data_IF_435106951611
#
_entry.id   IF_435106951611
#
_cell.length_a   1.000
_cell.length_b   1.000
_cell.length_c   1.000
_cell.angle_alpha   90.00
_cell.angle_beta   90.00
_cell.angle_gamma   90.00
#
_symmetry.space_group_name_H-M   'P 1'
#
loop_
_entity.id
_entity.type
_entity.pdbx_description
1 polymer ?
#
# COMPACT_ATOMS: atom_id res chain seq x y z
N UNK A 1 -4.71 5.03 13.76
CA UNK A 1 -5.60 4.81 12.56
C UNK A 1 -5.01 4.34 11.37
N UNK A 2 -5.48 3.08 10.02
CA UNK A 2 -4.13 2.99 9.39
C UNK A 2 -4.39 3.81 7.98
N UNK A 3 -4.07 5.18 8.33
CA UNK A 3 -4.62 6.15 7.58
C UNK A 3 -3.39 6.02 6.36
N UNK A 4 -1.77 5.83 6.78
CA UNK A 4 -1.38 6.00 5.62
C UNK A 4 -0.84 4.86 4.99
N UNK A 5 -1.59 3.58 5.39
CA UNK A 5 -1.88 2.55 4.57
C UNK A 5 -2.85 2.48 3.46
N UNK A 6 -3.95 3.31 4.01
CA UNK A 6 -4.78 3.75 3.06
C UNK A 6 -4.37 4.64 2.27
N UNK A 7 -3.66 5.63 2.15
CA UNK A 7 -3.03 6.42 1.46
C UNK A 7 -2.33 6.03 0.33
N UNK A 8 -1.38 4.89 0.49
CA UNK A 8 -0.64 3.78 0.00
C UNK A 8 -1.65 3.28 -1.63
N UNK A 9 -2.64 2.28 -0.67
CA UNK A 9 -3.72 1.96 -1.56
C UNK A 9 -4.13 3.45 -2.79
N UNK A 10 -4.80 4.60 -2.27
CA UNK A 10 -4.80 5.22 -3.11
C UNK A 10 -3.65 5.80 -4.06
N UNK A 11 -2.91 6.08 -4.11
CA UNK A 11 -1.67 6.01 -4.83
C UNK A 11 -1.67 4.94 -5.94
N UNK A 12 -1.54 4.10 -5.58
CA UNK A 12 -1.32 2.93 -6.41
C UNK A 12 -2.85 2.69 -6.86
N UNK A 13 -3.82 3.03 -6.88
CA UNK A 13 -5.23 2.94 -7.45
C UNK A 13 -5.13 4.40 -8.42
N UNK A 14 -4.27 4.89 -8.33
CA UNK A 14 -3.86 6.10 -8.77
C UNK A 14 -3.03 6.03 -10.09
N UNK A 15 -2.21 5.51 -9.88
CA UNK A 15 -0.88 5.12 -10.65
C UNK A 15 -1.14 3.57 -11.50
N UNK A 16 -1.90 2.45 -10.84
CA UNK A 16 -2.07 1.40 -11.94
C UNK A 16 -3.39 0.47 -11.94
N UNK A 17 -4.44 1.89 -11.58
CA UNK A 17 -5.46 1.40 -11.51
C UNK A 17 -6.30 0.05 -10.25
N UNK A 18 -7.18 -0.82 -10.52
CA UNK A 18 -7.60 -1.58 -9.73
C UNK A 18 -6.59 -2.72 -9.15
N UNK A 19 -6.50 -3.30 -10.40
CA UNK A 19 -5.10 -3.97 -10.59
C UNK A 19 -3.54 -3.98 -10.10
N UNK A 20 -3.51 -2.59 -9.55
CA UNK A 20 -2.45 -1.79 -8.52
C UNK A 20 -2.74 -2.87 -6.96
N UNK A 21 -4.13 -2.18 -6.89
CA UNK A 21 -4.66 -2.49 -5.18
C UNK A 21 -4.64 -4.08 -5.47
N UNK A 22 -5.12 -5.03 -5.98
CA UNK A 22 -4.83 -6.23 -6.22
C UNK A 22 -3.38 -6.83 -5.29
N UNK A 23 -2.40 -6.28 -6.31
CA UNK A 23 -0.83 -6.35 -6.36
C UNK A 23 -0.85 -6.21 -5.06
N UNK A 24 -0.91 -5.21 -4.57
CA UNK A 24 -0.48 -4.48 -2.98
C UNK A 24 -1.10 -5.28 -2.20
N UNK A 25 -2.79 -6.15 -2.27
CA UNK A 25 -3.17 -6.98 -1.60
C UNK A 25 -2.48 -8.23 -1.43
N UNK A 26 -1.88 -8.56 -2.48
CA UNK A 26 -1.42 -9.57 -2.93
C UNK A 26 -0.34 -9.71 -1.84
N UNK A 27 0.82 -8.45 -2.45
CA UNK A 27 2.26 -8.89 -2.02
C UNK A 27 2.50 -8.76 -0.33
N UNK A 28 1.51 -7.35 0.58
CA UNK A 28 1.40 -7.35 1.58
C UNK A 28 0.30 -7.97 2.80
N UNK A 29 -0.02 -8.88 1.62
CA UNK A 29 -1.41 -10.05 2.59
C UNK A 29 -2.57 -8.95 2.99
N UNK A 30 -2.28 -7.67 3.13
CA UNK A 30 -3.25 -7.28 3.77
C UNK A 30 -4.39 -6.48 2.68
N UNK A 31 -5.68 -6.68 2.50
CA UNK A 31 -6.46 -6.06 2.00
C UNK A 31 -6.74 -4.79 1.99
N UNK A 32 -7.53 -3.72 1.57
CA UNK A 32 -7.29 -2.24 1.36
C UNK A 32 -8.79 -2.17 2.82
N UNK A 33 -9.40 -2.98 3.20
CA UNK A 33 -10.57 -2.60 4.07
C UNK A 33 -9.64 -3.15 5.10
N UNK A 34 -8.99 -3.59 5.33
CA UNK A 34 -7.88 -4.65 6.65
C UNK A 34 -6.40 -3.09 6.94
N UNK A 35 -5.94 -2.53 5.51
CA UNK A 35 -5.22 -1.18 5.86
C UNK A 35 -6.10 -0.18 6.21
N UNK A 36 -7.48 0.05 6.56
CA UNK A 36 -8.00 0.80 7.12
C UNK A 36 -7.68 0.88 8.53
N UNK A 37 -7.65 0.00 8.97
CA UNK A 37 -8.06 0.02 10.56
C UNK A 37 -6.57 -0.95 11.59
N UNK A 38 -5.88 -1.68 10.40
CA UNK A 38 -4.27 -2.06 10.83
C UNK A 38 -3.20 -0.82 11.11
N UNK A 39 -2.73 -1.09 12.17
CA UNK A 39 -2.11 0.04 12.77
C UNK A 39 -0.57 0.32 11.51
N UNK A 40 -0.64 1.78 11.15
CA UNK A 40 0.69 2.36 11.30
C UNK A 40 1.93 1.80 11.41
N UNK A 41 2.26 0.55 12.34
CA UNK A 41 3.74 0.43 12.50
C UNK A 41 5.05 0.98 11.31
N UNK A 42 6.20 0.90 11.72
CA UNK A 42 6.88 0.99 10.68
C UNK A 42 7.60 -0.22 9.71
N UNK A 43 7.59 -1.41 10.55
CA UNK A 43 6.98 -2.56 10.01
C UNK A 43 6.23 -2.79 8.52
N UNK A 44 5.54 -2.10 8.91
CA UNK A 44 3.79 -2.48 7.93
C UNK A 44 4.68 -1.36 6.79
N UNK A 45 4.76 0.14 7.36
CA UNK A 45 4.59 1.09 6.02
C UNK A 45 6.04 0.61 4.93
N UNK A 46 7.39 0.00 5.86
CA UNK A 46 8.11 -0.76 4.84
C UNK A 46 7.79 -1.61 4.17
N UNK A 47 6.87 -2.72 4.20
CA UNK A 47 6.08 -3.56 3.32
C UNK A 47 5.78 -3.08 2.22
N UNK A 48 4.49 -1.80 2.45
CA UNK A 48 4.10 -1.41 1.71
C UNK A 48 4.77 -0.52 0.55
N UNK A 49 5.98 0.15 1.11
CA UNK A 49 6.54 0.74 0.36
C UNK A 49 7.16 -0.20 -0.50
N UNK A 50 7.67 -1.20 -0.53
CA UNK A 50 8.64 -2.55 -1.15
C UNK A 50 7.50 -2.88 -2.13
N UNK A 51 6.41 -3.12 -1.52
CA UNK A 51 5.14 -3.65 -2.00
C UNK A 51 4.89 -2.86 -3.45
N UNK A 52 4.70 -1.59 -3.28
CA UNK A 52 4.58 -0.30 -3.86
C UNK A 52 5.56 0.05 -4.99
N UNK A 53 6.59 -0.15 -4.77
CA UNK A 53 7.79 0.13 -5.56
C UNK A 53 8.41 -0.97 -6.14
N UNK A 54 7.68 -2.24 -6.02
CA UNK A 54 7.84 -3.56 -7.34
C UNK A 54 6.70 -3.26 -8.07
N UNK A 55 5.16 -2.94 -7.53
CA UNK A 55 4.52 -2.64 -8.50
C UNK A 55 4.71 -1.46 -9.33
N UNK A 56 5.10 -0.72 -9.08
CA UNK A 56 5.06 0.72 -9.94
C UNK A 56 6.41 1.21 -10.66
N UNK A 57 7.50 0.13 -9.77
CA UNK A 57 8.73 0.72 -10.25
C UNK A 57 9.50 1.98 -9.90
N UNK A 58 8.67 2.67 -8.80
CA UNK A 58 8.94 3.73 -8.44
C UNK A 58 9.18 4.20 -6.82
N UNK A 59 9.53 4.83 -6.06
CA UNK A 59 9.28 5.06 -4.64
C UNK A 59 8.22 5.26 -4.48
N UNK A 60 7.57 4.52 -3.13
CA UNK A 60 6.58 4.88 -2.56
C UNK A 60 6.61 6.41 -2.04
N UNK A 61 5.35 7.56 -2.35
CA UNK A 61 5.37 8.85 -1.48
C UNK A 61 6.36 8.58 -0.20
N UNK A 62 6.79 9.62 0.41
CA UNK A 62 7.46 9.43 2.06
C UNK A 62 5.86 9.65 2.87
N UNK A 63 5.19 9.02 3.42
CA UNK A 63 3.73 9.89 3.46
C UNK A 63 4.22 9.35 5.33
#
# INVERSE_FOLDING_TARGET
MGEKLLEYYKYIQDNEGFSGKIKLAQLTHIPSVQAAVELDTPEMIERFKKAIEKITGKPAPNL
#
